data_IF_822369992302
#
_entry.id   IF_822369992302
#
_cell.length_a   1.000
_cell.length_b   1.000
_cell.length_c   1.000
_cell.angle_alpha   90.00
_cell.angle_beta   90.00
_cell.angle_gamma   90.00
#
_symmetry.space_group_name_H-M   'P 1'
#
loop_
_entity.id
_entity.type
_entity.pdbx_description
1 polymer ?
#
# COMPACT_ATOMS: atom_id res chain seq x y z
N UNK A 1 -19.26 10.00 -24.97
CA UNK A 1 -18.50 8.73 -25.31
C UNK A 1 -19.73 7.32 -25.18
N UNK A 2 -19.58 6.67 -24.98
CA UNK A 2 -20.90 5.62 -25.24
C UNK A 2 -19.94 4.58 -23.99
N UNK A 3 -21.35 4.11 -22.88
CA UNK A 3 -20.77 3.43 -21.86
C UNK A 3 -21.36 1.81 -22.19
N UNK A 4 -20.32 1.16 -22.11
CA UNK A 4 -20.78 -0.28 -21.76
C UNK A 4 -20.33 -0.92 -20.81
N UNK A 5 -21.36 -1.48 -20.35
CA UNK A 5 -21.45 -1.99 -18.95
C UNK A 5 -21.16 -3.73 -19.47
N UNK A 6 -19.94 -3.83 -18.69
CA UNK A 6 -19.13 -5.66 -18.45
C UNK A 6 -19.72 -5.91 -17.29
N UNK A 7 -19.12 -7.10 -17.59
CA UNK A 7 -19.09 -8.54 -16.62
C UNK A 7 -17.39 -8.26 -16.70
N UNK A 8 -16.57 -8.76 -15.58
CA UNK A 8 -14.82 -9.02 -15.34
C UNK A 8 -14.55 -8.87 -16.58
N UNK A 9 -15.07 -7.41 -17.47
CA UNK A 9 -14.19 -6.67 -17.96
C UNK A 9 -14.75 -7.82 -19.66
N UNK A 10 -15.43 -8.35 -19.78
CA UNK A 10 -16.25 -9.13 -20.95
C UNK A 10 -16.81 -8.00 -21.78
N UNK A 11 -16.17 -8.50 -23.10
CA UNK A 11 -16.57 -7.00 -24.01
C UNK A 11 -16.20 -7.41 -25.11
N UNK A 12 -17.33 -7.18 -26.16
CA UNK A 12 -16.66 -7.71 -27.87
C UNK A 12 -15.88 -6.74 -28.22
N UNK A 13 -14.92 -7.08 -28.81
CA UNK A 13 -13.37 -6.55 -28.87
C UNK A 13 -13.84 -5.28 -30.22
N UNK A 14 -14.36 -5.57 -30.70
CA UNK A 14 -15.08 -4.72 -32.01
C UNK A 14 -15.77 -3.35 -31.46
N UNK A 15 -16.14 -3.61 -30.20
CA UNK A 15 -16.65 -2.29 -29.42
C UNK A 15 -15.90 -1.35 -28.94
N UNK A 16 -14.29 -1.84 -28.51
CA UNK A 16 -13.80 -1.18 -28.18
C UNK A 16 -12.00 -0.99 -28.63
N UNK A 17 -12.04 -1.49 -29.58
CA UNK A 17 -10.89 -1.46 -30.67
C UNK A 17 -11.45 -1.26 -31.99
N UNK A 18 -10.73 -0.15 -32.87
CA UNK A 18 -10.59 0.33 -33.76
C UNK A 18 -11.93 1.21 -34.33
N UNK A 19 -12.25 1.69 -33.41
CA UNK A 19 -13.88 1.98 -33.34
C UNK A 19 -13.55 3.53 -34.30
N UNK A 20 -12.80 4.25 -34.40
CA UNK A 20 -12.40 5.23 -35.10
C UNK A 20 -13.10 6.54 -34.43
N UNK A 21 -13.90 6.75 -33.29
CA UNK A 21 -14.43 7.37 -32.12
C UNK A 21 -13.95 8.41 -31.99
N UNK A 22 -12.07 8.46 -32.20
CA UNK A 22 -11.48 9.43 -31.62
C UNK A 22 -11.14 10.35 -32.75
N UNK A 23 -11.79 12.02 -32.23
CA UNK A 23 -11.72 13.03 -33.43
C UNK A 23 -10.71 13.62 -32.82
N UNK A 24 -9.08 13.49 -33.56
CA UNK A 24 -8.47 14.84 -32.88
C UNK A 24 -8.60 16.08 -33.02
N UNK A 25 -9.35 16.89 -34.03
CA UNK A 25 -9.80 17.72 -34.05
C UNK A 25 -10.46 18.36 -32.77
N UNK A 26 -11.45 17.73 -32.66
CA UNK A 26 -13.08 17.57 -31.48
C UNK A 26 -11.73 17.89 -30.40
N UNK A 27 -10.78 16.58 -30.28
CA UNK A 27 -10.08 16.77 -28.77
C UNK A 27 -9.33 18.01 -28.55
N UNK A 28 -8.52 18.39 -29.63
CA UNK A 28 -7.56 19.76 -29.45
C UNK A 28 -8.26 20.58 -29.61
N UNK A 29 -9.96 21.35 -29.71
CA UNK A 29 -10.79 21.92 -29.31
C UNK A 29 -11.46 21.99 -28.03
N UNK A 30 -10.88 20.62 -27.33
CA UNK A 30 -11.97 20.76 -26.01
C UNK A 30 -11.13 21.74 -25.05
N UNK A 31 -11.83 22.42 -23.79
CA UNK A 31 -11.49 23.08 -23.20
C UNK A 31 -10.53 22.82 -22.67
N UNK A 32 -10.72 21.42 -21.96
CA UNK A 32 -9.56 20.74 -20.75
C UNK A 32 -8.11 21.20 -21.67
N UNK A 33 -8.01 20.52 -22.78
CA UNK A 33 -6.86 20.75 -23.91
C UNK A 33 -6.05 21.89 -24.13
N UNK A 34 -7.33 23.17 -24.43
CA UNK A 34 -6.74 24.22 -24.43
C UNK A 34 -6.48 25.05 -23.30
N UNK A 35 -6.82 24.88 -21.85
CA UNK A 35 -6.31 25.37 -20.70
C UNK A 35 -4.73 24.52 -20.84
N UNK A 36 -4.22 23.37 -20.71
CA UNK A 36 -3.23 22.78 -20.53
C UNK A 36 -2.09 23.20 -22.10
N UNK A 37 -2.37 23.77 -22.90
CA UNK A 37 -1.81 24.23 -23.85
C UNK A 37 -1.27 25.97 -23.26
N UNK A 38 -2.24 25.90 -23.18
CA UNK A 38 -1.63 27.48 -22.12
C UNK A 38 -1.25 27.60 -20.75
N UNK A 39 -0.66 26.34 -20.16
CA UNK A 39 -0.12 26.19 -19.17
C UNK A 39 -0.80 26.64 -17.43
N UNK A 40 -2.49 26.65 -18.08
CA UNK A 40 -3.15 26.61 -16.90
C UNK A 40 -3.64 25.24 -16.49
N UNK A 41 -3.08 24.50 -16.00
CA UNK A 41 -2.99 23.35 -15.01
C UNK A 41 -3.44 23.72 -13.56
N UNK A 42 -4.37 23.51 -13.57
CA UNK A 42 -5.36 22.92 -12.13
C UNK A 42 -4.87 21.63 -11.54
N UNK A 43 -4.29 21.63 -10.51
CA UNK A 43 -4.08 20.24 -9.92
C UNK A 43 -5.15 19.50 -9.33
N UNK A 44 -4.97 17.79 -10.01
CA UNK A 44 -6.15 17.28 -9.55
C UNK A 44 -7.07 17.66 -8.08
N UNK A 45 -5.97 17.93 -7.36
CA UNK A 45 -6.00 18.11 -5.58
C UNK A 45 -7.28 19.43 -5.59
N UNK A 46 -6.65 20.22 -6.47
CA UNK A 46 -7.81 21.59 -7.03
C UNK A 46 -9.11 21.56 -7.38
N UNK A 47 -8.92 20.79 -8.42
CA UNK A 47 -10.23 20.38 -9.35
C UNK A 47 -11.04 18.88 -8.94
N UNK A 48 -10.68 18.15 -8.15
CA UNK A 48 -11.57 17.11 -7.59
C UNK A 48 -11.28 17.19 -6.01
N UNK A 49 -10.81 17.59 -5.37
CA UNK A 49 -10.65 17.64 -4.19
C UNK A 49 -10.03 16.43 -3.49
N UNK A 50 -8.95 15.72 -4.56
CA UNK A 50 -8.42 14.42 -4.59
C UNK A 50 -7.14 15.13 -3.41
N UNK A 51 -6.94 14.23 -2.58
CA UNK A 51 -5.45 14.09 -1.56
C UNK A 51 -5.03 12.91 -1.39
N UNK A 52 -3.49 13.46 -1.25
CA UNK A 52 -2.94 11.79 -1.06
C UNK A 52 -1.73 11.76 0.55
N UNK A 53 -1.78 11.03 1.22
CA UNK A 53 -0.49 10.61 2.15
C UNK A 53 -0.28 9.53 2.31
N UNK A 54 1.42 9.43 2.74
CA UNK A 54 1.69 7.49 3.04
C UNK A 54 2.29 7.92 4.74
N UNK A 55 1.75 6.87 4.93
CA UNK A 55 1.80 6.92 6.45
C UNK A 55 3.10 5.47 6.63
N UNK A 56 4.11 6.13 7.05
CA UNK A 56 5.73 5.02 7.65
C UNK A 56 5.92 5.25 8.78
N UNK A 57 6.49 4.30 9.27
CA UNK A 57 7.33 3.48 10.27
C UNK A 57 8.11 2.69 10.52
N UNK A 58 8.99 2.38 11.27
CA UNK A 58 9.35 1.04 11.16
C UNK A 58 8.87 0.30 12.56
N UNK A 59 8.25 0.53 13.44
CA UNK A 59 7.29 0.01 14.39
C UNK A 59 6.87 -0.92 13.97
N UNK A 60 6.39 -2.07 14.73
CA UNK A 60 5.50 -3.54 14.24
C UNK A 60 4.53 -2.76 14.53
N UNK A 61 3.24 -3.57 13.73
CA UNK A 61 1.83 -3.72 14.06
C UNK A 61 1.68 -4.98 14.88
N UNK A 62 0.28 -4.57 15.73
CA UNK A 62 -0.17 -5.66 16.31
C UNK A 62 -1.14 -6.40 15.16
N UNK A 63 -0.92 -7.75 14.92
CA UNK A 63 -1.51 -8.35 13.96
C UNK A 63 -3.30 -7.96 14.05
N UNK A 64 -3.59 -8.64 15.25
CA UNK A 64 -5.41 -8.00 15.49
C UNK A 64 -5.83 -6.66 15.32
N UNK A 65 -5.13 -6.08 15.92
CA UNK A 65 -5.12 -4.56 15.77
C UNK A 65 -5.33 -3.88 14.46
N UNK A 66 -4.16 -4.15 13.81
CA UNK A 66 -4.01 -4.19 12.37
C UNK A 66 -5.34 -4.38 11.38
N UNK A 67 -5.63 -5.63 11.55
CA UNK A 67 -6.79 -6.02 11.04
C UNK A 67 -8.13 -5.77 10.85
N UNK A 68 -8.47 -5.51 12.27
CA UNK A 68 -9.61 -5.10 13.09
C UNK A 68 -9.73 -3.43 11.94
N UNK A 69 -8.42 -2.45 11.80
CA UNK A 69 -8.58 -1.26 11.60
C UNK A 69 -9.04 -1.53 9.82
N UNK A 70 -8.40 -2.63 9.37
CA UNK A 70 -8.57 -3.17 7.77
C UNK A 70 -10.16 -3.37 7.61
N UNK A 71 -10.62 -3.90 8.74
CA UNK A 71 -12.20 -4.28 8.34
C UNK A 71 -12.86 -3.43 9.05
N UNK A 72 -12.61 -1.94 9.58
CA UNK A 72 -13.66 -1.19 10.32
C UNK A 72 -13.74 -0.04 8.93
N UNK A 73 -15.08 -0.42 8.68
CA UNK A 73 -15.60 0.53 7.18
C UNK A 73 -15.78 2.02 7.34
N UNK A 74 -15.45 2.58 8.79
CA UNK A 74 -15.26 3.56 9.05
C UNK A 74 -14.04 4.14 8.50
N UNK A 75 -12.96 3.47 8.68
CA UNK A 75 -11.29 3.97 8.48
C UNK A 75 -11.03 4.09 6.65
N UNK A 76 -11.94 3.52 6.22
CA UNK A 76 -12.44 4.19 4.13
C UNK A 76 -13.37 4.91 4.02
N UNK A 77 -13.49 6.11 5.13
CA UNK A 77 -14.60 7.43 4.68
C UNK A 77 -13.54 8.15 4.05
N UNK A 78 -13.85 8.91 2.54
CA UNK A 78 -12.94 9.42 2.07
C UNK A 78 -12.19 9.03 0.87
N UNK A 79 -11.49 7.56 1.47
CA UNK A 79 -10.18 7.06 0.81
C UNK A 79 -10.60 6.12 -0.20
N UNK A 80 -10.88 6.50 -1.56
CA UNK A 80 -10.58 5.86 -3.01
C UNK A 80 -9.64 4.72 -2.93
N UNK A 81 -8.41 4.59 -2.82
CA UNK A 81 -7.62 4.18 -3.01
C UNK A 81 -6.35 3.84 -1.73
N UNK A 82 -6.06 3.03 -1.23
CA UNK A 82 -4.71 2.49 -0.34
C UNK A 82 -4.08 1.49 -0.38
N UNK A 83 -2.49 1.17 -0.58
CA UNK A 83 -1.61 0.58 -1.22
C UNK A 83 -0.37 0.39 -0.65
N UNK A 84 0.21 -0.96 0.21
CA UNK A 84 1.39 -0.45 0.44
C UNK A 84 2.08 -1.85 1.01
N UNK A 85 3.12 -1.83 2.11
CA UNK A 85 3.70 -3.13 2.40
C UNK A 85 3.42 -2.94 3.97
N UNK A 86 3.17 -3.36 4.84
CA UNK A 86 3.58 -3.72 5.91
C UNK A 86 3.90 -5.10 6.74
N UNK A 87 4.18 -4.88 8.24
CA UNK A 87 4.88 -6.08 8.95
C UNK A 87 3.64 -5.99 10.69
N UNK A 88 4.09 -7.71 10.97
CA UNK A 88 3.54 -7.87 11.57
C UNK A 88 3.83 -8.49 12.98
N UNK A 89 4.21 -8.00 14.13
CA UNK A 89 4.89 -8.85 15.55
C UNK A 89 4.63 -10.38 15.41
N UNK A 90 3.71 -11.23 14.98
CA UNK A 90 3.39 -12.09 14.97
C UNK A 90 3.78 -13.20 14.02
N UNK A 91 4.21 -12.45 13.37
CA UNK A 91 5.58 -13.22 12.27
C UNK A 91 6.22 -12.06 11.67
N UNK A 92 7.34 -11.37 12.24
CA UNK A 92 8.39 -10.41 11.84
C UNK A 92 9.10 -10.79 10.58
N UNK A 93 8.70 -12.11 10.43
CA UNK A 93 9.55 -12.32 8.53
C UNK A 93 9.23 -11.93 7.25
N UNK A 94 7.33 -12.01 7.22
CA UNK A 94 6.66 -11.87 6.65
C UNK A 94 6.84 -10.71 6.44
N UNK A 95 7.35 -10.11 5.11
CA UNK A 95 6.34 -8.72 4.55
C UNK A 95 5.26 -9.01 3.66
N UNK A 96 4.04 -8.25 4.12
CA UNK A 96 2.34 -7.73 3.69
C UNK A 96 2.38 -6.86 2.56
N UNK A 97 1.52 -7.51 1.52
CA UNK A 97 1.03 -6.50 0.69
C UNK A 97 -0.16 -6.37 1.44
N UNK A 98 -0.68 -4.70 1.36
CA UNK A 98 -2.21 -4.33 1.55
C UNK A 98 -2.63 -3.63 0.41
N UNK A 99 -3.50 -3.83 -0.30
CA UNK A 99 -4.55 -3.26 -1.22
C UNK A 99 -6.09 -2.95 -1.40
N UNK A 100 -6.10 -1.81 -1.38
CA UNK A 100 -7.67 -1.20 -1.36
C UNK A 100 -8.06 -0.85 -2.75
N UNK A 101 -9.09 -0.92 -3.23
CA UNK A 101 -9.66 -0.32 -4.04
C UNK A 101 -11.51 -0.15 -4.06
N UNK A 102 -11.82 0.79 -3.89
CA UNK A 102 -13.16 1.07 -3.31
C UNK A 102 -13.71 -0.03 -2.82
N UNK A 103 -14.93 -0.72 -2.69
CA UNK A 103 -15.21 -1.72 -1.61
C UNK A 103 -14.30 -2.98 -1.91
N UNK A 104 -13.37 -3.65 -2.42
CA UNK A 104 -12.41 -4.29 -2.32
C UNK A 104 -10.70 -4.31 -1.80
N UNK A 105 -10.77 -4.93 -0.84
CA UNK A 105 -9.78 -5.42 -0.35
C UNK A 105 -8.62 -6.61 -0.47
N UNK A 106 -7.73 -6.44 0.13
CA UNK A 106 -6.87 -8.01 0.28
C UNK A 106 -5.11 -7.61 1.08
N UNK A 107 -5.29 -8.55 1.78
CA UNK A 107 -3.60 -8.68 2.30
C UNK A 107 -3.49 -10.10 1.73
N UNK A 108 -1.87 -9.86 1.21
CA UNK A 108 -0.82 -11.16 1.03
C UNK A 108 0.37 -11.25 0.86
N UNK A 109 0.68 -12.15 1.51
CA UNK A 109 1.98 -12.12 1.96
C UNK A 109 2.81 -11.84 0.48
N UNK A 110 4.05 -10.86 0.65
CA UNK A 110 5.19 -10.56 -0.60
C UNK A 110 6.36 -11.67 -0.86
N UNK A 111 6.59 -12.18 0.68
CA UNK A 111 8.29 -12.06 0.58
C UNK A 111 8.52 -12.63 2.26
N UNK A 112 10.13 -12.23 2.22
CA UNK A 112 10.52 -12.03 3.50
C UNK A 112 11.05 -10.53 3.06
N UNK A 113 11.76 -10.44 4.62
CA UNK A 113 11.91 -8.99 4.96
C UNK A 113 13.82 -9.52 4.46
N UNK A 114 14.63 -8.46 4.65
CA UNK A 114 15.82 -8.94 3.85
C UNK A 114 16.51 -9.44 5.65
N UNK A 115 16.54 -8.39 6.25
CA UNK A 115 17.14 -8.59 7.82
C UNK A 115 15.94 -10.22 8.52
N UNK A 116 15.25 -10.66 7.59
CA UNK A 116 15.07 -11.91 8.47
C UNK A 116 15.58 -13.03 7.83
N UNK A 117 16.17 -13.11 6.72
CA UNK A 117 17.06 -13.28 6.10
C UNK A 117 18.56 -14.16 6.29
N UNK A 118 19.30 -14.89 6.30
CA UNK A 118 20.67 -15.28 6.48
C UNK A 118 21.47 -13.83 5.38
N UNK A 119 23.02 -13.28 6.12
CA UNK A 119 23.56 -12.12 5.04
C UNK A 119 23.87 -13.46 4.16
N UNK A 120 24.16 -14.43 4.13
CA UNK A 120 24.96 -15.45 2.86
C UNK A 120 24.07 -15.35 1.51
N UNK A 121 22.62 -15.59 2.09
CA UNK A 121 21.73 -15.55 1.34
C UNK A 121 21.52 -14.13 0.00
N UNK A 122 22.44 -13.46 0.56
CA UNK A 122 21.88 -11.92 0.12
C UNK A 122 22.97 -12.19 -1.13
N UNK A 123 22.83 -12.35 -2.73
CA UNK A 123 23.01 -12.72 -3.84
C UNK A 123 23.25 -11.53 -4.35
N UNK A 124 23.77 -10.50 -4.00
CA UNK A 124 23.92 -9.01 -4.42
C UNK A 124 25.06 -8.48 -4.13
N UNK A 125 25.48 -7.14 -4.77
CA UNK A 125 26.66 -5.99 -4.44
C UNK A 125 26.44 -5.78 -3.66
N UNK A 126 27.45 -5.27 -2.82
CA UNK A 126 27.61 -4.48 -1.55
C UNK A 126 26.77 -3.22 -1.54
N UNK A 127 27.16 -2.45 -2.75
CA UNK A 127 26.32 -1.46 -2.82
C UNK A 127 24.99 -1.23 -2.69
N UNK A 128 24.37 -2.41 -3.16
CA UNK A 128 22.54 -2.95 -3.74
C UNK A 128 22.33 -3.60 -1.79
N UNK A 129 23.16 -4.03 -0.95
CA UNK A 129 22.66 -4.59 0.14
C UNK A 129 21.72 -3.59 0.92
N UNK A 130 20.85 -3.77 1.71
CA UNK A 130 19.89 -3.45 2.11
C UNK A 130 20.38 -2.54 3.83
N UNK A 131 21.19 -3.52 4.34
CA UNK A 131 21.95 -2.68 5.87
C UNK A 131 22.65 -1.29 5.48
N UNK A 132 23.18 -1.05 4.15
CA UNK A 132 24.12 -0.17 3.21
C UNK A 132 22.70 1.05 3.18
N UNK A 133 21.62 0.61 3.32
CA UNK A 133 20.75 1.64 2.51
C UNK A 133 20.27 2.78 4.05
N UNK A 134 20.03 4.20 3.09
CA UNK A 134 20.02 4.66 4.50
C UNK A 134 18.55 5.04 5.20
N UNK A 135 17.61 4.09 4.73
CA UNK A 135 15.78 3.45 5.75
C UNK A 135 16.06 2.18 6.62
N UNK A 136 17.45 1.57 6.59
CA UNK A 136 17.75 0.40 7.53
C UNK A 136 17.73 0.93 8.89
N UNK A 137 17.08 0.08 9.69
CA UNK A 137 16.16 0.81 10.99
C UNK A 137 17.69 0.01 11.88
N UNK A 138 18.26 0.32 12.95
CA UNK A 138 19.08 -0.12 13.71
C UNK A 138 18.51 -1.39 14.46
N UNK A 139 17.26 -1.48 15.07
CA UNK A 139 16.63 -2.90 15.62
C UNK A 139 15.75 -3.50 14.73
N UNK A 140 14.91 -3.48 13.41
CA UNK A 140 14.26 -3.35 12.82
C UNK A 140 14.59 -4.01 11.10
N UNK A 141 15.90 -3.66 10.90
CA UNK A 141 16.55 -3.71 9.71
C UNK A 141 15.53 -3.24 8.31
N UNK A 142 15.27 -3.53 7.76
CA UNK A 142 14.66 -3.37 6.92
C UNK A 142 12.83 -3.22 6.38
N UNK A 143 12.58 -3.56 7.65
CA UNK A 143 11.01 -3.77 8.24
C UNK A 143 10.61 -2.18 8.21
N UNK A 144 9.43 -2.17 7.79
CA UNK A 144 8.37 -0.95 7.69
C UNK A 144 7.31 -1.23 7.37
N UNK A 145 5.85 -0.63 7.90
CA UNK A 145 4.97 -0.03 7.92
C UNK A 145 4.97 1.34 6.46
N UNK A 146 4.82 1.06 5.18
CA UNK A 146 4.84 2.13 4.15
C UNK A 146 3.46 1.89 3.74
N UNK A 147 2.19 2.88 3.98
CA UNK A 147 0.82 2.57 3.79
C UNK A 147 0.59 4.14 2.93
N UNK A 148 0.21 3.66 1.41
CA UNK A 148 -0.38 5.26 1.02
C UNK A 148 -1.94 5.31 0.82
N UNK A 149 -2.58 6.35 0.71
CA UNK A 149 -3.85 6.44 0.57
C UNK A 149 -4.18 7.92 0.00
N UNK A 150 -4.92 7.65 -1.02
CA UNK A 150 -5.72 8.39 -1.82
C UNK A 150 -6.86 8.80 -1.69
N UNK A 151 -7.37 9.63 -1.37
CA UNK A 151 -8.78 9.40 -1.29
C UNK A 151 -9.45 11.92 -1.61
N UNK A 152 -10.35 11.56 -1.52
CA UNK A 152 -11.55 12.98 -1.45
C UNK A 152 -11.39 13.04 0.12
N UNK A 153 -11.62 14.40 0.81
CA UNK A 153 -11.86 14.49 2.26
C UNK A 153 -11.09 14.00 3.11
N UNK A 154 -10.34 12.79 3.12
CA UNK A 154 -10.11 12.30 3.94
C UNK A 154 -9.23 12.36 5.17
N UNK A 155 -10.10 12.39 6.08
CA UNK A 155 -9.33 12.22 8.20
C UNK A 155 -8.12 12.17 7.92
N UNK A 156 -7.23 12.27 7.49
CA UNK A 156 -5.98 11.98 7.57
C UNK A 156 -5.27 12.20 9.00
N UNK A 157 -5.12 12.82 9.90
CA UNK A 157 -5.36 12.96 11.29
C UNK A 157 -5.87 11.86 12.01
N UNK A 158 -7.05 11.29 12.01
CA UNK A 158 -7.64 10.43 12.72
C UNK A 158 -7.33 9.20 11.96
N UNK A 159 -6.95 9.00 10.55
CA UNK A 159 -6.33 7.55 10.05
C UNK A 159 -4.99 7.38 10.60
N UNK A 160 -4.32 8.39 10.78
CA UNK A 160 -2.71 8.14 11.38
C UNK A 160 -2.74 7.82 12.79
N UNK A 161 -3.89 8.31 13.85
CA UNK A 161 -3.65 7.81 15.19
C UNK A 161 -4.64 6.69 15.23
N UNK A 162 -5.75 6.20 14.44
CA UNK A 162 -6.58 4.37 14.49
C UNK A 162 -4.78 3.82 13.66
N UNK A 163 -4.22 3.98 13.17
CA UNK A 163 -2.87 3.48 12.26
C UNK A 163 -1.73 3.26 13.84
N UNK A 164 -1.53 4.40 14.27
CA UNK A 164 -0.26 4.48 15.61
C UNK A 164 -1.28 3.91 16.90
N UNK A 165 -2.64 3.46 16.91
CA UNK A 165 -2.80 2.64 17.72
C UNK A 165 -3.08 1.51 17.42
N UNK A 166 -2.50 0.77 16.73
CA UNK A 166 -2.13 -0.76 16.08
C UNK A 166 -0.79 -0.97 16.33
N UNK A 167 0.22 -0.33 16.37
CA UNK A 167 1.39 -0.36 16.68
C UNK A 167 1.99 -1.46 18.18
N UNK A 168 2.62 -2.22 17.90
CA UNK A 168 2.85 -2.49 19.57
C UNK A 168 3.01 -0.91 20.60
N UNK A 169 3.41 -1.27 22.21
CA UNK A 169 3.50 -0.52 23.09
C UNK A 169 5.35 -0.54 22.90
N UNK A 170 5.61 0.76 22.90
CA UNK A 170 7.29 1.42 22.48
C UNK A 170 7.89 0.51 23.77
N UNK A 171 7.77 -0.21 24.80
CA UNK A 171 8.30 -0.52 25.71
C UNK A 171 8.37 -2.07 25.53
N UNK A 172 7.08 -2.76 24.87
CA UNK A 172 7.24 -4.23 24.32
C UNK A 172 8.22 -4.43 22.85
N UNK A 173 7.90 -3.34 21.96
CA UNK A 173 8.57 -3.07 20.42
C UNK A 173 10.29 -3.14 21.51
N UNK A 174 10.67 -2.08 21.51
CA UNK A 174 12.14 -2.24 22.28
C UNK A 174 12.50 -3.42 22.86
N UNK A 175 11.74 -4.41 23.62
CA UNK A 175 12.37 -5.53 23.99
C UNK A 175 13.06 -6.76 23.58
N UNK A 176 13.53 -6.45 22.37
CA UNK A 176 13.62 -7.42 21.27
C UNK A 176 12.89 -8.34 20.64
N UNK A 177 12.64 -8.42 19.76
CA UNK A 177 12.13 -9.76 18.70
C UNK A 177 11.90 -10.80 19.57
N UNK A 178 13.12 -11.40 19.71
CA UNK A 178 13.15 -12.83 21.00
C UNK A 178 12.16 -12.76 22.37
N UNK A 179 12.23 -11.56 22.33
CA UNK A 179 11.71 -11.98 24.09
C UNK A 179 9.82 -11.03 24.04
N UNK A 180 9.53 -11.24 22.72
CA UNK A 180 8.07 -10.38 22.45
C UNK A 180 6.94 -11.72 22.85
N UNK A 181 5.83 -11.42 23.56
CA UNK A 181 5.02 -12.44 23.74
C UNK A 181 4.42 -12.90 22.55
N UNK A 182 3.84 -14.15 22.81
CA UNK A 182 3.04 -14.54 21.48
C UNK A 182 1.91 -13.87 20.95
N UNK A 183 2.16 -13.36 19.38
CA UNK A 183 1.34 -12.61 18.84
C UNK A 183 0.15 -13.40 18.21
N UNK A 184 -0.96 -13.30 17.89
CA UNK A 184 -1.89 -13.99 16.99
C UNK A 184 -1.74 -13.20 15.57
N UNK A 185 -1.22 -14.27 14.77
CA UNK A 185 -1.15 -13.79 13.34
C UNK A 185 -2.71 -13.86 12.40
N UNK A 186 -3.41 -12.92 11.99
CA UNK A 186 -4.43 -13.32 11.48
C UNK A 186 -4.12 -13.50 10.02
N UNK A 187 -3.33 -13.27 9.33
CA UNK A 187 -2.88 -13.48 8.03
C UNK A 187 -2.15 -14.66 7.40
N UNK A 188 -2.55 -14.64 6.19
CA UNK A 188 -1.85 -15.48 5.42
C UNK A 188 -0.38 -16.02 5.83
N UNK A 189 -0.01 -16.68 5.91
CA UNK A 189 1.84 -17.31 5.76
C UNK A 189 2.38 -17.91 4.52
N UNK A 190 3.57 -17.80 4.36
CA UNK A 190 4.20 -18.18 3.94
C UNK A 190 5.00 -19.84 4.46
N UNK A 191 4.92 -20.80 4.15
CA UNK A 191 5.97 -22.15 4.10
C UNK A 191 6.54 -22.17 3.47
N UNK A 192 7.91 -22.07 4.45
CA UNK A 192 9.02 -22.29 3.38
C UNK A 192 9.37 -23.82 3.33
N UNK A 193 9.19 -24.67 2.14
CA UNK A 193 9.30 -25.74 1.91
C UNK A 193 10.79 -26.06 2.29
N UNK A 194 10.78 -26.79 3.31
CA UNK A 194 12.42 -27.61 3.76
C UNK A 194 12.70 -28.52 2.90
N UNK A 195 13.85 -28.18 2.03
CA UNK A 195 14.79 -28.88 1.15
C UNK A 195 15.03 -29.88 1.68
N UNK A 196 14.81 -31.78 1.51
CA UNK A 196 14.62 -32.65 1.70
C UNK A 196 16.82 -32.96 1.46
#
# INVERSE_FOLDING_TARGET
AEIIPTTQSEVQLDRVLDTNLFDYAKAEASAGWIRELQGEHTPETEEYGIGSFTYRTSSPFDGKKIDAFFEDKSNWNGVLRSKGFFWVAADHRIAYEWAQAGGVNAVRPIGFWWSAMPQDNWQMPEEQRPDNQPDWHETFGDRKQLLVFIGQEMDEERIRAALDSCLLEESVANSGMDSWPEFENPFPTIELMEEE
#
